data_IF_608046424780
#
_entry.id   IF_608046424780
#
_cell.length_a   1.000
_cell.length_b   1.000
_cell.length_c   1.000
_cell.angle_alpha   90.00
_cell.angle_beta   90.00
_cell.angle_gamma   90.00
#
_symmetry.space_group_name_H-M   'P 1'
#
loop_
_entity.id
_entity.type
_entity.pdbx_description
1 polymer ?
#
# COMPACT_ATOMS: atom_id res chain seq x y z
N UNK A 1 -10.32 -24.79 -13.00
CA UNK A 1 -12.00 -23.88 -12.31
C UNK A 1 -11.77 -22.37 -12.99
N UNK A 2 -12.61 -21.89 -14.11
CA UNK A 2 -12.55 -20.52 -14.41
C UNK A 2 -12.43 -19.54 -13.38
N UNK A 3 -11.56 -18.56 -12.93
CA UNK A 3 -11.56 -17.43 -11.74
C UNK A 3 -12.35 -16.41 -12.04
N UNK A 4 -13.56 -16.25 -11.65
CA UNK A 4 -14.29 -15.26 -12.36
C UNK A 4 -13.29 -13.89 -11.84
N UNK A 5 -13.11 -12.78 -12.33
CA UNK A 5 -12.78 -11.45 -12.35
C UNK A 5 -13.03 -10.47 -11.39
N UNK A 6 -13.55 -10.96 -10.27
CA UNK A 6 -14.41 -10.81 -8.81
C UNK A 6 -14.09 -11.52 -8.05
N UNK A 7 -13.14 -11.94 -7.70
CA UNK A 7 -13.01 -13.22 -6.55
C UNK A 7 -12.29 -12.05 -5.38
N UNK A 8 -11.98 -10.84 -5.51
CA UNK A 8 -12.14 -9.86 -3.90
C UNK A 8 -13.46 -9.41 -4.05
N UNK A 9 -14.22 -9.65 -4.66
CA UNK A 9 -15.79 -8.86 -4.04
C UNK A 9 -16.92 -9.52 -3.37
N UNK A 10 -17.07 -9.60 -1.72
CA UNK A 10 -17.23 -9.80 -1.09
C UNK A 10 -18.59 -9.06 -1.01
N UNK A 11 -20.51 -9.52 -0.97
CA UNK A 11 -21.26 -8.43 -1.15
C UNK A 11 -21.63 -8.17 0.69
N UNK A 12 -20.99 -8.65 1.47
CA UNK A 12 -20.59 -8.26 2.99
C UNK A 12 -20.13 -7.06 3.44
N UNK A 13 -19.10 -6.86 2.48
CA UNK A 13 -18.26 -5.22 2.54
C UNK A 13 -19.18 -4.47 1.96
N UNK A 14 -18.98 -3.24 2.38
CA UNK A 14 -19.63 -1.90 2.23
C UNK A 14 -18.90 -1.42 0.75
N UNK A 15 -20.05 -0.93 0.36
CA UNK A 15 -20.35 -0.20 -1.15
C UNK A 15 -18.97 0.34 -1.58
N UNK A 16 -18.31 0.94 -0.40
CA UNK A 16 -16.67 1.14 -0.47
C UNK A 16 -15.50 0.27 -0.62
N UNK A 17 -15.42 -0.63 0.00
CA UNK A 17 -15.10 -1.67 0.28
C UNK A 17 -15.35 -2.44 -1.34
N UNK A 18 -16.23 -2.52 -1.29
CA UNK A 18 -16.65 -3.57 -2.62
C UNK A 18 -16.26 -2.71 -3.78
N UNK A 19 -16.09 -1.52 -4.13
CA UNK A 19 -15.35 -0.27 -5.30
C UNK A 19 -14.15 -0.71 -5.27
N UNK A 20 -13.54 -0.37 -4.04
CA UNK A 20 -12.23 -0.22 -4.07
C UNK A 20 -11.75 -1.78 -4.87
N UNK A 21 -12.04 -2.77 -4.43
CA UNK A 21 -11.86 -4.35 -4.28
C UNK A 21 -12.64 -4.39 -6.18
N UNK A 22 -13.50 -4.08 -6.15
CA UNK A 22 -13.70 -4.33 -7.73
C UNK A 22 -12.75 -3.39 -8.93
N UNK A 23 -12.72 -2.04 -8.31
CA UNK A 23 -11.74 -1.05 -9.17
C UNK A 23 -10.01 -1.92 -9.05
N UNK A 24 -9.72 -2.50 -8.26
CA UNK A 24 -8.23 -2.96 -8.21
C UNK A 24 -8.40 -4.79 -9.01
N UNK A 25 -9.98 -5.53 -9.11
CA UNK A 25 -9.86 -6.94 -9.54
C UNK A 25 -9.87 -6.41 -11.10
N UNK A 26 -10.27 -5.24 -11.82
CA UNK A 26 -10.09 -4.91 -13.15
C UNK A 26 -8.99 -4.75 -13.66
N UNK A 27 -8.32 -3.90 -12.76
CA UNK A 27 -6.78 -3.57 -13.49
C UNK A 27 -5.80 -4.75 -13.47
N UNK A 28 -6.07 -5.54 -11.80
CA UNK A 28 -5.36 -6.48 -12.09
C UNK A 28 -6.29 -7.85 -11.91
N UNK A 29 -6.43 -8.57 -13.23
CA UNK A 29 -7.62 -9.62 -13.13
C UNK A 29 -6.55 -10.87 -12.45
N UNK A 30 -6.93 -11.87 -11.94
CA UNK A 30 -6.14 -13.42 -12.01
C UNK A 30 -4.87 -13.60 -13.19
N UNK A 31 -5.23 -13.08 -14.84
CA UNK A 31 -4.42 -13.49 -15.42
C UNK A 31 -3.37 -12.06 -15.52
N UNK A 32 -3.51 -11.09 -15.35
CA UNK A 32 -2.42 -9.73 -14.94
C UNK A 32 -2.48 -9.98 -13.49
N UNK A 33 -1.04 -10.49 -12.79
CA UNK A 33 -0.91 -10.28 -11.32
C UNK A 33 0.18 -8.96 -11.36
N UNK A 34 0.82 -8.89 -12.47
CA UNK A 34 1.46 -7.48 -12.15
C UNK A 34 1.35 -6.23 -13.55
N UNK A 35 1.28 -4.82 -13.15
CA UNK A 35 1.75 -3.99 -14.06
C UNK A 35 2.96 -3.35 -13.81
N UNK A 36 3.62 -2.88 -14.77
CA UNK A 36 4.96 -2.13 -14.89
C UNK A 36 5.09 -1.43 -15.60
N UNK A 37 5.47 -0.14 -14.88
CA UNK A 37 5.98 1.09 -15.54
C UNK A 37 6.70 1.30 -16.30
N UNK A 38 7.25 0.44 -17.35
CA UNK A 38 8.18 0.38 -18.80
C UNK A 38 7.74 -0.93 -19.84
N UNK A 39 6.97 -1.41 -19.59
CA UNK A 39 6.24 -2.73 -20.75
C UNK A 39 4.81 -2.02 -21.09
N UNK A 40 4.26 -2.96 -21.80
CA UNK A 40 3.06 -2.89 -22.56
C UNK A 40 1.83 -2.54 -21.48
N UNK A 41 2.38 -2.13 -19.86
CA UNK A 41 1.12 -2.71 -18.83
C UNK A 41 1.42 -1.01 -18.22
N UNK A 42 2.82 0.08 -18.63
CA UNK A 42 2.39 1.07 -17.98
C UNK A 42 1.66 2.06 -18.08
N UNK A 43 0.52 2.05 -19.07
CA UNK A 43 -0.20 3.39 -19.05
C UNK A 43 -1.61 3.04 -17.76
N UNK A 44 -1.14 1.51 -17.87
CA UNK A 44 -2.15 1.13 -16.35
C UNK A 44 -2.23 0.83 -15.59
N UNK A 45 -0.24 1.09 -15.34
CA UNK A 45 0.40 1.56 -14.21
C UNK A 45 0.29 2.44 -13.36
N UNK A 46 0.55 3.99 -14.62
CA UNK A 46 0.41 5.15 -14.32
C UNK A 46 -0.70 5.72 -14.10
N UNK A 47 -2.20 4.79 -14.55
CA UNK A 47 -3.35 5.45 -14.29
C UNK A 47 -3.72 5.22 -12.78
N UNK A 48 -3.01 3.80 -12.15
CA UNK A 48 -3.10 3.63 -10.84
C UNK A 48 -2.27 4.21 -9.80
N UNK A 49 -1.01 4.64 -10.06
CA UNK A 49 -0.17 4.98 -9.12
C UNK A 49 0.43 6.78 -9.57
N UNK A 50 -0.67 7.19 -10.21
CA UNK A 50 0.29 8.58 -10.85
C UNK A 50 1.53 8.91 -11.50
N UNK A 51 2.09 8.02 -11.81
CA UNK A 51 3.65 7.63 -12.08
C UNK A 51 3.80 7.07 -13.25
N UNK A 52 4.61 7.50 -14.23
CA UNK A 52 5.25 7.16 -15.37
C UNK A 52 6.80 6.51 -14.85
N UNK A 53 7.27 5.87 -15.08
CA UNK A 53 8.61 5.33 -15.46
C UNK A 53 9.59 6.72 -15.27
N UNK A 54 9.41 7.52 -16.27
CA UNK A 54 10.59 8.82 -16.40
C UNK A 54 10.06 9.47 -15.39
N UNK A 55 9.06 9.76 -15.01
CA UNK A 55 8.79 10.74 -13.64
C UNK A 55 9.40 10.25 -12.70
N UNK A 56 9.44 8.63 -12.52
CA UNK A 56 9.68 7.77 -11.35
C UNK A 56 11.39 8.17 -11.30
N UNK A 57 12.08 7.95 -12.26
CA UNK A 57 13.36 8.34 -12.72
C UNK A 57 14.16 9.56 -12.32
N UNK A 58 13.22 10.37 -12.51
CA UNK A 58 13.63 11.97 -12.53
C UNK A 58 13.47 12.15 -11.16
N UNK A 59 12.41 11.99 -10.35
CA UNK A 59 12.56 11.81 -9.08
C UNK A 59 13.94 11.39 -8.34
N UNK A 60 14.22 10.41 -8.64
CA UNK A 60 15.60 8.92 -7.92
C UNK A 60 16.42 9.84 -7.90
N UNK A 61 16.75 10.43 -9.30
CA UNK A 61 17.92 11.37 -9.97
C UNK A 61 17.95 13.10 -9.09
N UNK A 62 17.02 13.27 -8.72
CA UNK A 62 16.53 14.34 -7.68
C UNK A 62 16.87 13.99 -6.54
N UNK A 63 16.54 13.57 -6.36
CA UNK A 63 16.60 12.54 -4.61
C UNK A 63 18.26 12.12 -4.67
N UNK A 64 19.26 12.09 -5.38
CA UNK A 64 20.68 11.78 -5.13
C UNK A 64 20.61 10.75 -6.02
N UNK A 65 19.90 9.48 -6.19
CA UNK A 65 20.37 8.30 -7.08
C UNK A 65 20.93 8.21 -8.43
N UNK A 66 21.97 7.57 -8.36
CA UNK A 66 22.97 7.44 -9.60
C UNK A 66 22.75 5.65 -10.22
N UNK A 67 22.50 5.94 -11.67
CA UNK A 67 22.90 4.76 -12.65
C UNK A 67 23.96 3.87 -11.83
N UNK A 68 24.36 2.49 -11.62
CA UNK A 68 24.84 1.79 -11.84
C UNK A 68 25.62 0.97 -12.84
N UNK A 69 26.01 0.40 -13.18
CA UNK A 69 26.95 -0.38 -13.98
C UNK A 69 25.61 -1.22 -14.51
N UNK A 70 25.21 -1.70 -13.81
CA UNK A 70 23.76 -2.86 -14.06
C UNK A 70 22.53 -1.87 -14.70
N UNK A 71 22.55 -0.66 -14.43
CA UNK A 71 21.35 0.83 -14.92
C UNK A 71 20.34 0.44 -13.96
N UNK A 72 20.55 0.63 -12.62
CA UNK A 72 19.97 0.16 -11.59
C UNK A 72 20.53 1.26 -10.56
N UNK A 73 19.31 2.18 -10.08
CA UNK A 73 19.33 3.33 -9.24
C UNK A 73 19.66 2.98 -8.00
N UNK A 74 20.76 3.83 -7.55
CA UNK A 74 21.63 3.39 -5.93
C UNK A 74 22.07 4.78 -5.74
N UNK A 75 21.64 4.67 -4.33
CA UNK A 75 22.76 5.87 -3.11
C UNK A 75 22.83 4.83 -1.88
N UNK A 76 24.15 5.31 -1.30
CA UNK A 76 24.00 5.06 -0.08
C UNK A 76 23.14 5.97 0.95
N UNK A 77 22.38 4.70 1.87
CA UNK A 77 21.45 5.63 2.80
C UNK A 77 20.05 5.22 2.57
N UNK A 78 19.23 6.31 2.97
CA UNK A 78 17.73 6.07 2.95
C UNK A 78 17.01 5.68 1.62
N UNK A 79 15.94 4.73 1.37
CA UNK A 79 14.80 4.56 0.47
C UNK A 79 14.48 6.09 -0.66
N UNK A 80 13.92 5.70 -1.60
CA UNK A 80 13.53 7.06 -2.43
C UNK A 80 12.16 7.45 -1.47
N UNK A 81 11.91 8.89 -1.36
CA UNK A 81 10.89 9.62 -0.62
C UNK A 81 10.26 9.64 -1.71
N UNK A 82 9.95 9.86 -2.88
CA UNK A 82 8.84 9.19 -4.01
C UNK A 82 8.72 8.27 -4.29
N UNK A 83 7.00 7.52 -3.84
CA UNK A 83 6.91 6.24 -4.23
C UNK A 83 5.44 5.92 -4.71
N UNK A 84 5.96 4.61 -5.66
CA UNK A 84 4.47 4.76 -6.72
C UNK A 84 3.37 3.94 -5.42
N UNK A 85 4.28 3.57 -4.48
CA UNK A 85 3.08 3.17 -3.46
C UNK A 85 2.40 3.71 -2.76
N UNK A 86 2.70 5.04 -2.26
CA UNK A 86 1.95 6.35 -1.72
C UNK A 86 0.89 6.79 -3.31
N UNK A 87 0.99 6.85 -4.18
CA UNK A 87 0.78 6.93 -5.59
C UNK A 87 -0.48 6.02 -5.42
N UNK A 88 -0.37 4.89 -5.21
CA UNK A 88 -1.55 4.17 -5.90
C UNK A 88 -2.77 4.36 -4.19
N UNK A 89 -2.26 4.50 -3.35
CA UNK A 89 -2.98 4.52 -2.19
C UNK A 89 -3.69 6.29 -2.41
N UNK A 90 -3.18 7.47 -2.84
CA UNK A 90 -3.88 8.47 -3.12
C UNK A 90 -4.77 8.45 -3.77
N UNK A 91 -4.51 7.71 -5.29
CA UNK A 91 -5.63 7.29 -6.39
C UNK A 91 -6.56 6.92 -5.97
N UNK A 92 -6.98 5.76 -5.07
CA UNK A 92 -7.71 4.99 -4.45
C UNK A 92 -8.38 6.28 -3.55
N UNK A 93 -7.82 6.75 -2.91
CA UNK A 93 -8.59 7.55 -2.36
C UNK A 93 -9.58 9.15 -2.87
N UNK A 94 -8.91 9.45 -3.77
CA UNK A 94 -9.16 10.53 -5.10
C UNK A 94 -10.78 9.54 -5.20
N UNK A 95 -10.29 7.77 -5.55
CA UNK A 95 -11.50 7.88 -6.51
C UNK A 95 -12.39 7.77 -5.90
N UNK A 96 -12.58 7.19 -4.45
CA UNK A 96 -13.79 7.32 -3.31
C UNK A 96 -14.38 8.60 -3.82
N UNK A 97 -13.89 9.77 -3.54
CA UNK A 97 -14.33 10.78 -3.59
C UNK A 97 -14.59 10.99 -4.70
N UNK A 98 -14.34 11.21 -6.01
CA UNK A 98 -14.66 11.38 -7.26
C UNK A 98 -15.96 10.45 -7.53
N UNK A 99 -16.43 8.81 -6.81
CA UNK A 99 -17.45 7.94 -6.69
C UNK A 99 -18.27 8.60 -5.73
N UNK A 100 -18.10 10.22 -5.37
CA UNK A 100 -19.24 10.68 -3.93
C UNK A 100 -19.43 9.36 -2.68
N UNK A 101 -18.55 8.59 -2.67
CA UNK A 101 -18.91 7.38 -1.28
C UNK A 101 -17.97 7.96 -0.54
N UNK A 102 -18.90 9.30 0.35
CA UNK A 102 -17.48 10.18 1.27
C UNK A 102 -16.58 10.82 1.04
N UNK A 103 -16.24 11.41 2.13
CA UNK A 103 -14.63 13.17 1.96
C UNK A 103 -13.94 12.00 3.31
N UNK A 104 -12.44 12.58 3.00
CA UNK A 104 -11.95 12.33 3.89
C UNK A 104 -11.71 12.97 5.26
N UNK A 105 -11.76 12.33 6.19
CA UNK A 105 -11.59 12.76 7.31
C UNK A 105 -10.77 12.50 8.18
N UNK A 106 -9.55 14.13 8.38
CA UNK A 106 -8.24 14.64 8.08
C UNK A 106 -7.44 13.60 9.14
N UNK A 107 -6.25 13.86 9.18
CA UNK A 107 -5.38 13.58 9.87
C UNK A 107 -4.07 12.30 8.93
N UNK A 108 -4.86 11.68 8.01
CA UNK A 108 -3.75 10.13 7.51
C UNK A 108 -3.86 10.69 5.73
N UNK A 109 -2.75 10.23 5.54
CA UNK A 109 -1.80 11.17 4.20
C UNK A 109 -1.72 9.26 3.71
N UNK A 110 -1.25 9.08 2.44
CA UNK A 110 -0.56 8.27 1.48
C UNK A 110 0.90 7.83 2.09
N UNK A 111 1.45 8.63 3.06
CA UNK A 111 2.80 9.18 3.48
C UNK A 111 2.57 8.34 5.18
N UNK A 112 1.79 8.88 5.98
CA UNK A 112 1.60 8.75 6.99
C UNK A 112 -0.11 8.25 7.16
N UNK A 113 -0.51 7.28 7.31
CA UNK A 113 -1.70 7.07 7.63
C UNK A 113 -2.20 7.04 8.91
N UNK A 114 -1.14 6.50 9.82
CA UNK A 114 -1.11 6.86 11.36
C UNK A 114 -1.11 8.48 11.78
N UNK A 115 -0.84 9.48 10.83
CA UNK A 115 -0.54 10.78 11.13
C UNK A 115 0.26 10.86 12.21
N UNK A 116 1.57 9.98 12.45
CA UNK A 116 2.38 10.15 13.30
C UNK A 116 2.85 11.75 13.15
N UNK A 117 3.86 11.97 14.21
CA UNK A 117 4.20 13.50 14.25
C UNK A 117 5.48 13.91 13.25
N UNK A 118 6.60 14.76 13.61
CA UNK A 118 7.41 14.87 12.15
C UNK A 118 8.62 14.26 12.58
N UNK A 119 8.61 13.83 13.76
CA UNK A 119 9.88 12.70 14.47
C UNK A 119 9.53 11.24 14.45
N UNK A 120 7.92 10.79 13.67
CA UNK A 120 7.71 9.56 13.49
C UNK A 120 7.15 9.12 15.10
N UNK A 121 6.29 9.73 16.11
CA UNK A 121 6.00 9.83 17.34
C UNK A 121 4.80 9.23 16.88
N UNK A 122 3.96 8.39 17.70
CA UNK A 122 2.38 8.17 17.66
C UNK A 122 1.99 9.62 18.39
N UNK A 123 0.98 9.72 17.60
CA UNK A 123 -0.19 10.99 18.34
C UNK A 123 -1.06 10.04 19.24
N UNK A 124 -1.49 11.01 20.82
CA UNK A 124 -2.47 10.57 21.39
C UNK A 124 -3.97 10.30 20.73
N UNK A 125 -4.19 11.19 19.95
CA UNK A 125 -5.52 10.80 19.06
C UNK A 125 -4.91 11.03 17.43
N UNK A 126 -5.07 9.49 17.22
CA UNK A 126 -4.41 8.81 15.75
C UNK A 126 -5.51 9.37 14.60
N UNK A 127 -5.14 9.64 13.39
CA UNK A 127 -6.34 9.91 12.12
C UNK A 127 -7.52 9.05 12.52
N UNK A 128 -8.52 9.64 11.84
CA UNK A 128 -9.88 8.85 11.75
C UNK A 128 -9.81 7.77 11.45
N UNK A 129 -10.02 5.80 11.41
CA UNK A 129 -10.34 5.22 10.93
C UNK A 129 -8.75 4.49 11.13
N UNK A 130 -7.70 4.91 11.64
CA UNK A 130 -6.70 4.69 11.88
C UNK A 130 -6.88 3.27 13.22
N UNK A 131 -5.63 2.03 12.90
CA UNK A 131 -5.91 1.28 13.95
C UNK A 131 -4.14 0.62 14.47
N UNK A 132 -3.83 0.33 15.12
CA UNK A 132 -2.84 0.07 15.36
C UNK A 132 -2.59 -1.60 15.12
N UNK A 133 -2.01 -2.20 14.95
CA UNK A 133 -1.66 -3.56 14.47
C UNK A 133 -2.07 -4.33 15.79
N UNK A 134 -1.23 -4.10 16.79
CA UNK A 134 -1.16 -4.34 18.38
C UNK A 134 -2.70 -4.61 19.02
N UNK A 135 -3.31 -3.85 18.53
CA UNK A 135 -5.03 -3.50 18.73
C UNK A 135 -6.14 -4.36 18.07
N UNK A 136 -5.41 -4.79 17.17
CA UNK A 136 -6.17 -6.12 16.46
C UNK A 136 -6.93 -6.97 17.39
N UNK A 137 -8.04 -7.54 17.46
CA UNK A 137 -8.76 -8.55 17.81
C UNK A 137 -9.76 -9.33 16.87
N UNK A 138 -10.79 -10.48 17.49
CA UNK A 138 -11.33 -10.73 16.69
C UNK A 138 -12.50 -9.76 15.84
N UNK A 139 -12.83 -8.75 16.68
CA UNK A 139 -14.00 -8.14 16.21
C UNK A 139 -13.09 -6.40 15.73
N UNK A 140 -12.11 -6.43 15.75
CA UNK A 140 -11.03 -5.35 15.54
C UNK A 140 -10.12 -5.84 14.58
N UNK A 141 -10.73 -5.73 13.19
CA UNK A 141 -9.42 -6.47 12.37
C UNK A 141 -9.73 -5.95 11.04
N UNK A 142 -8.55 -5.92 10.08
CA UNK A 142 -8.39 -5.39 8.69
C UNK A 142 -9.40 -6.10 7.91
N UNK A 143 -10.24 -5.44 6.81
CA UNK A 143 -11.36 -5.47 6.03
C UNK A 143 -10.34 -5.50 4.87
N UNK A 144 -10.98 -7.02 3.72
CA UNK A 144 -10.57 -6.37 2.27
C UNK A 144 -11.16 -4.96 1.86
N UNK A 145 -10.11 -4.29 1.26
CA UNK A 145 -10.44 -2.49 0.90
C UNK A 145 -9.60 -2.11 1.71
N UNK A 146 -9.50 -2.03 3.22
CA UNK A 146 -8.97 -1.29 3.78
C UNK A 146 -7.05 -0.75 3.21
N UNK A 147 -6.74 0.06 3.50
CA UNK A 147 -4.73 0.20 3.72
C UNK A 147 -4.59 -0.27 4.47
N UNK A 148 -3.16 -1.12 3.93
CA UNK A 148 -2.29 -1.26 5.56
C UNK A 148 -0.67 -0.21 5.60
N UNK A 149 -0.19 0.28 6.68
CA UNK A 149 1.10 0.39 6.51
C UNK A 149 2.58 -0.46 7.15
N UNK A 150 3.04 -0.72 6.56
CA UNK A 150 4.78 -1.28 6.92
C UNK A 150 5.47 0.08 7.53
N UNK A 151 6.05 -0.67 8.70
CA UNK A 151 7.43 0.48 9.17
C UNK A 151 8.11 0.20 10.12
N UNK A 152 9.59 0.40 10.46
CA UNK A 152 10.14 0.03 11.55
C UNK A 152 10.04 1.18 12.91
N UNK A 153 9.94 -0.23 14.06
CA UNK A 153 9.77 1.11 15.50
C UNK A 153 11.43 1.12 15.77
N UNK A 154 11.70 2.11 16.00
CA UNK A 154 13.03 2.64 16.37
C UNK A 154 13.02 2.81 17.27
N UNK A 155 12.37 3.39 18.32
CA UNK A 155 11.90 3.38 19.74
C UNK A 155 10.63 3.22 19.84
N UNK A 156 10.19 2.61 21.01
CA UNK A 156 9.13 2.84 21.45
C UNK A 156 7.97 3.76 21.35
N UNK A 157 6.56 3.56 20.21
CA UNK A 157 6.24 4.52 19.94
C UNK A 157 6.25 5.59 18.88
N UNK A 158 7.60 5.20 18.49
CA UNK A 158 8.57 6.21 17.04
C UNK A 158 8.41 5.26 16.30
N UNK A 159 7.98 5.54 14.84
CA UNK A 159 7.98 4.63 13.46
C UNK A 159 8.98 5.34 12.31
N UNK A 160 9.67 4.71 11.88
CA UNK A 160 9.82 5.07 10.61
C UNK A 160 9.12 4.42 9.08
N UNK A 161 8.45 4.93 8.47
CA UNK A 161 7.76 4.35 7.51
C UNK A 161 8.45 3.71 6.47
N UNK A 162 7.80 2.71 5.87
CA UNK A 162 8.32 2.07 4.43
C UNK A 162 7.40 1.98 3.61
N UNK A 163 6.58 1.39 4.08
CA UNK A 163 4.80 0.76 2.56
C UNK A 163 3.72 1.25 3.30
N UNK A 164 3.00 1.19 1.92
CA UNK A 164 1.62 1.14 1.67
C UNK A 164 0.90 0.39 0.72
N UNK A 165 -0.07 -0.34 0.98
CA UNK A 165 -0.69 -1.19 0.14
C UNK A 165 -2.34 -1.28 0.35
N UNK A 166 -2.81 -2.42 0.09
CA UNK A 166 -4.47 -2.35 -0.12
C UNK A 166 -4.52 -3.71 0.29
N UNK A 167 -5.27 -4.43 1.16
CA UNK A 167 -5.52 -5.23 1.69
C UNK A 167 -6.57 -6.01 0.68
N UNK A 168 -6.59 -6.89 -0.07
CA UNK A 168 -7.56 -7.65 -0.84
C UNK A 168 -8.61 -8.44 0.01
N UNK A 169 -7.84 -9.89 0.49
CA UNK A 169 -8.61 -10.43 1.47
C UNK A 169 -8.08 -10.43 2.94
N UNK A 170 -8.11 -11.31 3.74
CA UNK A 170 -7.78 -11.38 5.36
C UNK A 170 -8.18 -12.16 5.55
N UNK A 171 -7.53 -12.92 6.18
CA UNK A 171 -7.88 -14.52 7.08
C UNK A 171 -7.16 -14.06 9.16
N UNK A 172 -8.31 -14.21 9.99
CA UNK A 172 -7.77 -14.41 11.22
C UNK A 172 -7.60 -15.93 11.69
N UNK A 173 -7.44 -16.72 11.06
CA UNK A 173 -6.63 -18.35 11.31
C UNK A 173 -5.37 -17.69 11.58
N UNK A 174 -4.70 -18.69 12.61
CA UNK A 174 -3.42 -18.84 12.89
C UNK A 174 -2.42 -20.01 11.83
N UNK A 175 -1.29 -19.56 11.19
CA UNK A 175 -1.01 -17.96 11.40
C UNK A 175 -2.25 -17.07 10.14
N UNK A 176 -1.88 -16.00 10.98
CA UNK A 176 -2.58 -14.67 10.40
C UNK A 176 -2.63 -14.73 8.68
N UNK A 177 -2.95 -14.70 7.49
CA UNK A 177 -2.68 -14.65 6.20
C UNK A 177 -3.83 -13.38 5.42
N UNK A 178 -3.32 -12.92 4.97
CA UNK A 178 -3.52 -11.69 3.78
C UNK A 178 -3.38 -11.84 2.26
N UNK A 179 -4.33 -11.72 1.84
CA UNK A 179 -3.63 -10.97 0.13
C UNK A 179 -3.83 -9.61 0.03
N UNK A 180 -3.02 -8.76 -0.74
CA UNK A 180 -2.96 -7.37 -0.68
C UNK A 180 -2.41 -7.37 -2.39
N UNK A 181 -2.64 -5.76 -2.53
CA UNK A 181 -1.99 -5.25 -3.85
C UNK A 181 -1.37 -4.43 -3.30
N UNK A 182 -0.16 -4.16 -4.17
CA UNK A 182 0.61 -3.34 -3.88
C UNK A 182 1.72 -2.63 -4.95
N UNK A 183 1.59 -1.16 -4.91
CA UNK A 183 2.95 -0.40 -5.52
C UNK A 183 4.18 -0.64 -5.11
N UNK A 184 5.10 -0.07 -5.87
CA UNK A 184 6.49 0.33 -5.21
C UNK A 184 6.93 -1.28 -5.49
N UNK A 185 6.97 -1.94 -6.09
CA UNK A 185 8.19 -3.36 -5.99
C UNK A 185 8.74 -2.95 -6.62
N UNK A 186 9.95 -3.22 -6.63
CA UNK A 186 10.99 -3.27 -7.01
C UNK A 186 12.19 -1.89 -7.04
N UNK A 187 11.16 -0.71 -7.48
CA UNK A 187 11.85 0.89 -6.93
C UNK A 187 13.18 0.91 -8.22
N UNK A 188 14.04 1.93 -7.27
CA UNK A 188 15.37 2.21 -7.94
C UNK A 188 16.27 1.43 -8.08
N UNK A 189 16.49 0.08 -7.24
CA UNK A 189 17.54 -1.14 -7.32
C UNK A 189 16.89 -2.20 -8.54
N UNK A 190 15.55 -1.66 -8.59
CA UNK A 190 15.36 -2.76 -10.10
C UNK A 190 15.63 -1.89 -11.02
N UNK A 191 15.44 -1.02 -11.12
CA UNK A 191 15.61 0.20 -12.20
C UNK A 191 14.26 0.58 -12.88
N UNK A 192 13.39 0.05 -12.22
CA UNK A 192 11.94 0.37 -12.67
C UNK A 192 10.99 -0.39 -11.43
N UNK A 193 9.46 0.23 -11.52
CA UNK A 193 8.72 -0.39 -10.43
C UNK A 193 7.30 -0.83 -11.19
N UNK A 194 6.86 -1.83 -10.30
CA UNK A 194 5.45 -2.97 -10.32
C UNK A 194 4.62 -2.42 -9.35
N UNK A 195 3.38 -2.55 -10.03
CA UNK A 195 2.28 -2.34 -8.79
C UNK A 195 1.93 -3.92 -9.37
N UNK A 196 1.36 -5.16 -8.16
CA UNK A 196 1.70 -6.51 -8.15
C UNK A 196 0.21 -7.16 -6.66
N UNK A 197 -0.46 -7.54 -7.71
CA UNK A 197 -1.22 -8.37 -6.69
C UNK A 197 -0.22 -9.91 -6.08
N UNK A 198 -0.88 -9.66 -5.25
CA UNK A 198 0.21 -10.68 -3.87
C UNK A 198 -1.07 -11.92 -2.80
N UNK A 199 -0.82 -12.87 -3.62
CA UNK A 199 -1.77 -14.08 -2.73
C UNK A 199 -1.19 -14.08 -1.59
N UNK A 200 -2.03 -15.12 -0.86
CA UNK A 200 -2.27 -15.68 0.61
C UNK A 200 -0.62 -15.62 0.99
N UNK A 201 -0.18 -14.47 1.90
CA UNK A 201 0.78 -14.28 2.56
C UNK A 201 0.92 -14.19 4.06
N UNK A 202 1.90 -14.35 5.66
CA UNK A 202 1.90 -14.70 6.14
C UNK A 202 2.05 -12.94 6.51
N UNK A 203 1.22 -12.66 7.53
CA UNK A 203 1.45 -11.39 7.91
C UNK A 203 2.57 -10.87 9.08
N UNK A 204 3.64 -10.34 8.71
CA UNK A 204 4.77 -10.40 9.08
C UNK A 204 5.79 -11.75 9.33
N UNK A 205 6.17 -12.31 7.77
CA UNK A 205 6.88 -12.75 7.73
C UNK A 205 8.39 -12.63 8.15
N UNK A 206 8.95 -13.39 8.97
CA UNK A 206 10.35 -13.35 9.13
C UNK A 206 11.70 -12.66 8.43
N UNK A 207 11.45 -11.47 7.86
CA UNK A 207 11.80 -11.03 6.91
C UNK A 207 13.75 -11.05 7.78
N UNK A 208 14.33 -12.43 6.99
CA UNK A 208 15.72 -12.50 7.58
C UNK A 208 16.51 -11.32 7.22
N UNK A 209 16.50 -10.62 6.25
CA UNK A 209 17.12 -9.16 5.69
C UNK A 209 16.55 -7.86 6.26
N UNK A 210 15.45 -7.92 6.67
CA UNK A 210 15.30 -6.54 7.42
C UNK A 210 13.89 -7.09 8.51
N UNK A 211 14.96 -7.91 9.75
CA UNK A 211 13.44 -8.39 10.51
C UNK A 211 12.90 -7.40 11.57
N UNK A 212 13.20 -5.86 11.48
CA UNK A 212 12.69 -4.83 12.00
C UNK A 212 11.27 -4.41 11.35
N UNK A 213 11.09 -4.65 9.94
CA UNK A 213 10.00 -4.33 9.47
C UNK A 213 8.89 -4.72 9.28
N UNK A 214 7.63 -4.19 9.97
CA UNK A 214 6.70 -4.42 10.09
C UNK A 214 5.53 -4.18 10.18
N UNK A 215 4.17 -4.41 10.15
CA UNK A 215 3.04 -4.08 9.65
C UNK A 215 2.51 -3.08 11.13
N UNK A 216 2.82 -2.04 10.82
CA UNK A 216 1.87 -0.67 11.84
C UNK A 216 0.74 -0.95 12.21
N UNK A 217 0.22 -0.75 11.22
CA UNK A 217 -1.93 -1.00 11.17
C UNK A 217 -2.14 -0.85 10.11
N UNK A 218 -3.42 -0.48 10.15
CA UNK A 218 -4.59 0.03 9.07
C UNK A 218 -5.28 0.80 8.75
N UNK A 219 -5.82 1.40 7.87
CA UNK A 219 -6.42 2.46 7.86
C UNK A 219 -7.85 1.98 7.52
N UNK A 220 -8.86 1.73 8.24
CA UNK A 220 -10.19 1.46 8.25
C UNK A 220 -11.15 2.12 6.78
N UNK A 221 -11.05 1.90 6.12
CA UNK A 221 -11.98 2.75 5.38
C UNK A 221 -13.26 3.34 5.48
N UNK A 222 -13.69 2.28 5.93
CA UNK A 222 -15.11 2.77 6.70
C UNK A 222 -15.15 4.03 7.60
N UNK A 223 -14.43 3.85 8.60
CA UNK A 223 -14.54 5.07 9.04
C UNK A 223 -14.00 6.20 8.63
N UNK A 224 -12.73 6.22 8.33
CA UNK A 224 -12.16 7.41 7.41
C UNK A 224 -12.73 8.09 6.27
N UNK A 225 -13.80 7.72 5.85
CA UNK A 225 -14.56 8.28 4.37
C UNK A 225 -16.01 8.29 5.28
N UNK A 226 -16.44 7.88 6.25
CA UNK A 226 -17.84 8.01 6.77
C UNK A 226 -19.06 7.70 5.80
#
# INVERSE_FOLDING_TARGET
>A
MAYDANDWVNPYLSDRRQYICRQLAQALPNTVTKLSSHDGTAAKFTEWTGHTQRSLETAWQNEGFAKNEKGQWARDGVGAVTTSCEGLVGTIFTRIEQAKMGKRKGGATSFSLSGNDKWGREKETPPVGWHWFRERSASVHPRAGDVFQIGTETRPHQWTHHHVGVITQWSNDDPLMWETVEAGQGGPGRGYDFMIRKEYRLVNPIDNKAPRKVIMGWLDIDEHFG
#
